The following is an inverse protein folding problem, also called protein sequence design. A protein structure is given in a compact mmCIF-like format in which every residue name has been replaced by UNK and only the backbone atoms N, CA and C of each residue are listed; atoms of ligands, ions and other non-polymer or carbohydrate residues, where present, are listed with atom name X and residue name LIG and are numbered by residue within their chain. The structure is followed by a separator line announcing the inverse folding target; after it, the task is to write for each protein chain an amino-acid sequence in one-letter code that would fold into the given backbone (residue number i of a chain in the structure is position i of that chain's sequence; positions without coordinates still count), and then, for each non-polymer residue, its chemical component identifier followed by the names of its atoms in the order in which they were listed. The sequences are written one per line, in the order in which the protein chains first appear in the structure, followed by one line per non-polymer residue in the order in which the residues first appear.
data_IF_569945469974
#
_entry.id   IF_569945469974
#
_cell.length_a   1.000
_cell.length_b   1.000
_cell.length_c   1.000
_cell.angle_alpha   90.00
_cell.angle_beta   90.00
_cell.angle_gamma   90.00
#
_symmetry.space_group_name_H-M   'P 1'
#
loop_
_entity.id
_entity.type
_entity.pdbx_description
1 polymer ?
#
# COMPACT_ATOMS: atom_id res chain seq x y z
N UNK A 1 2.95 15.12 22.24
CA UNK A 1 2.61 13.88 21.40
C UNK A 1 1.29 13.73 20.63
N UNK A 2 0.90 13.93 19.68
CA UNK A 2 -0.54 14.25 19.44
C UNK A 2 -1.93 12.84 19.01
N UNK A 3 -2.22 13.01 19.91
CA UNK A 3 -3.68 11.94 20.20
C UNK A 3 -4.32 12.32 18.76
N UNK A 4 -4.34 13.39 18.22
CA UNK A 4 -4.95 13.57 17.63
C UNK A 4 -5.07 13.28 15.66
N UNK A 5 -3.44 12.51 15.88
CA UNK A 5 -3.32 12.54 14.17
C UNK A 5 -4.14 11.04 13.96
N UNK A 6 -4.51 10.16 15.08
CA UNK A 6 -5.00 8.63 14.88
C UNK A 6 -7.09 8.45 14.58
N UNK A 7 -7.13 9.72 13.99
CA UNK A 7 -9.07 9.84 14.22
C UNK A 7 -9.04 10.02 12.31
N UNK A 8 -8.08 10.65 11.73
CA UNK A 8 -8.21 11.45 10.40
C UNK A 8 -8.21 10.77 9.26
N UNK A 9 -7.22 9.47 9.53
CA UNK A 9 -6.41 8.95 8.15
C UNK A 9 -7.14 7.51 8.09
N UNK A 10 -8.17 7.60 6.75
CA UNK A 10 -8.86 6.44 5.71
C UNK A 10 -7.71 5.04 6.37
N UNK A 11 -9.08 3.95 6.54
CA UNK A 11 -7.97 2.60 6.74
C UNK A 11 -7.51 2.94 5.30
N UNK A 12 -6.23 1.45 5.90
CA UNK A 12 -5.07 1.52 4.31
C UNK A 12 -6.05 0.45 3.23
N UNK A 13 -5.76 0.77 2.10
CA UNK A 13 -6.28 0.25 0.98
C UNK A 13 -6.11 -1.65 0.89
N UNK A 14 -7.21 -2.08 1.36
CA UNK A 14 -7.31 -3.85 1.34
C UNK A 14 -6.39 -4.25 0.45
N UNK A 15 -5.66 -5.49 0.62
CA UNK A 15 -5.23 -6.23 -0.61
C UNK A 15 -6.48 -6.46 -2.08
N UNK A 16 -7.18 -7.09 -1.37
CA UNK A 16 -7.96 -7.78 -2.26
C UNK A 16 -8.88 -5.96 -3.50
N UNK A 17 -8.45 -4.82 -2.74
CA UNK A 17 -8.76 -3.42 -3.82
C UNK A 17 -7.68 -3.38 -4.47
N UNK A 18 -6.24 -3.62 -3.95
CA UNK A 18 -4.90 -3.24 -4.96
C UNK A 18 -4.91 -3.95 -6.04
N UNK A 19 -5.11 -5.41 -5.47
CA UNK A 19 -5.24 -6.23 -6.66
C UNK A 19 -6.14 -5.96 -8.12
N UNK A 20 -7.31 -5.81 -7.53
CA UNK A 20 -8.40 -5.29 -8.50
C UNK A 20 -7.70 -4.08 -9.24
N UNK A 21 -7.57 -3.06 -8.50
CA UNK A 21 -7.06 -1.54 -9.58
C UNK A 21 -6.08 -1.95 -10.29
N UNK A 22 -5.19 -2.65 -9.71
CA UNK A 22 -3.90 -3.33 -10.55
C UNK A 22 -4.15 -3.74 -11.60
N UNK A 23 -4.99 -5.01 -11.54
CA UNK A 23 -5.59 -5.59 -12.56
C UNK A 23 -6.57 -5.13 -13.65
N UNK A 24 -7.10 -4.01 -13.46
CA UNK A 24 -7.78 -2.88 -14.40
C UNK A 24 -6.98 -2.19 -14.71
N UNK A 25 -5.57 -1.90 -14.43
CA UNK A 25 -4.91 -1.11 -15.62
C UNK A 25 -4.87 -1.72 -17.10
N UNK A 26 -4.51 -0.49 -17.73
CA UNK A 26 -4.71 -1.08 -19.47
C UNK A 26 -3.51 -1.19 -19.82
N UNK A 27 -1.99 -0.09 -19.17
CA UNK A 27 -0.94 -0.10 -19.63
C UNK A 27 0.02 -0.54 -18.63
N UNK A 28 1.27 -0.58 -18.97
CA UNK A 28 2.55 -0.82 -17.79
C UNK A 28 2.87 0.41 -17.23
N UNK A 29 2.58 1.89 -17.56
CA UNK A 29 2.51 2.67 -16.70
C UNK A 29 1.14 3.05 -15.86
N UNK A 30 0.01 2.72 -16.00
CA UNK A 30 -0.74 2.63 -15.53
C UNK A 30 -0.46 1.91 -14.24
N UNK A 31 0.06 0.69 -14.09
CA UNK A 31 0.32 -0.35 -13.39
C UNK A 31 1.30 -0.06 -12.49
N UNK A 32 2.23 0.32 -12.72
CA UNK A 32 3.17 1.17 -11.94
C UNK A 32 2.88 1.96 -11.40
N UNK A 33 1.99 3.14 -11.83
CA UNK A 33 1.28 4.77 -10.97
C UNK A 33 0.66 4.28 -9.42
N UNK A 34 -0.19 2.69 -9.54
CA UNK A 34 -1.02 1.85 -8.64
C UNK A 34 0.01 1.52 -7.86
N UNK A 35 0.80 1.07 -8.34
CA UNK A 35 1.82 0.49 -7.04
C UNK A 35 2.93 0.99 -6.45
N UNK A 36 3.25 2.34 -7.52
CA UNK A 36 4.48 3.32 -6.82
C UNK A 36 3.71 4.03 -5.46
N UNK A 37 2.13 4.18 -5.95
CA UNK A 37 1.35 4.93 -5.14
C UNK A 37 1.12 4.37 -3.96
N UNK A 38 0.70 3.16 -3.78
CA UNK A 38 0.26 2.40 -2.51
C UNK A 38 1.82 1.75 -1.55
N UNK A 39 2.96 1.73 -2.67
CA UNK A 39 4.24 1.62 -1.45
C UNK A 39 4.34 2.67 -1.27
N UNK A 40 4.60 4.17 -1.34
CA UNK A 40 4.35 5.39 -1.19
C UNK A 40 3.60 5.38 0.49
N UNK A 41 2.73 5.12 0.77
CA UNK A 41 1.74 4.76 1.22
C UNK A 41 1.85 3.85 2.46
N UNK A 42 2.39 2.51 2.07
CA UNK A 42 3.05 1.82 2.74
C UNK A 42 4.65 2.17 3.88
N UNK A 43 5.26 2.07 2.89
CA UNK A 43 6.52 3.80 3.51
C UNK A 43 6.22 4.60 4.54
N UNK A 44 5.18 5.17 4.23
CA UNK A 44 4.76 6.21 5.26
C UNK A 44 4.06 5.64 6.33
N UNK A 45 3.25 4.46 6.39
CA UNK A 45 2.88 3.64 7.99
C UNK A 45 3.69 2.85 8.47
N UNK A 46 4.68 2.75 7.85
CA UNK A 46 5.33 2.32 8.50
C UNK A 46 6.81 3.03 9.18
N UNK A 47 6.82 3.79 8.81
CA UNK A 47 7.43 5.05 9.54
C UNK A 47 6.85 5.63 10.76
N UNK A 48 5.30 5.92 10.63
CA UNK A 48 4.18 6.12 11.92
C UNK A 48 3.89 4.99 12.78
N UNK A 49 5.38 3.84 12.78
CA UNK A 49 5.41 2.48 13.52
C UNK A 49 3.36 2.15 13.54
N UNK A 50 2.46 2.34 12.39
CA UNK A 50 1.48 2.05 12.32
C UNK A 50 0.81 0.02 12.51
N UNK A 51 1.04 -0.18 13.69
CA UNK A 51 1.24 -1.65 14.04
C UNK A 51 -0.56 -2.45 13.46
N UNK A 52 -1.39 -1.24 13.83
CA UNK A 52 -2.56 -1.67 12.82
C UNK A 52 -3.07 -2.44 11.87
N UNK A 53 -2.69 -2.02 11.10
CA UNK A 53 -2.13 -2.64 9.35
C UNK A 53 -1.32 -3.23 8.89
N UNK A 54 -0.31 -3.59 9.71
CA UNK A 54 1.09 -3.84 9.37
C UNK A 54 1.37 -5.07 8.74
N UNK A 55 0.30 -6.44 9.08
CA UNK A 55 0.05 -7.65 8.20
C UNK A 55 -0.36 -7.01 6.74
N UNK A 56 -1.27 -6.15 7.08
CA UNK A 56 -1.85 -5.98 5.64
C UNK A 56 -0.91 -5.34 4.74
N UNK A 57 -0.20 -4.78 5.19
CA UNK A 57 0.67 -3.89 4.52
C UNK A 57 2.08 -4.70 4.12
N UNK A 58 2.00 -5.53 4.90
CA UNK A 58 3.12 -6.81 4.13
C UNK A 58 2.95 -7.61 3.19
N UNK A 59 1.16 -8.31 3.31
CA UNK A 59 1.04 -8.57 2.09
C UNK A 59 0.70 -8.17 0.96
N UNK A 60 0.18 -7.05 0.98
CA UNK A 60 0.59 -5.58 -0.17
C UNK A 60 1.44 -5.90 -0.59
N UNK A 61 3.25 -5.64 0.12
CA UNK A 61 4.25 -5.78 -0.68
C UNK A 61 4.55 -6.85 -0.97
N UNK A 62 4.39 -8.30 -0.39
CA UNK A 62 4.97 -9.52 -1.30
C UNK A 62 4.09 -9.81 -1.85
N UNK A 63 2.88 -9.33 -2.33
CA UNK A 63 1.93 -9.03 -4.20
C UNK A 63 2.61 -8.72 -5.04
N UNK A 64 3.49 -7.46 -4.52
CA UNK A 64 4.00 -6.05 -5.62
C UNK A 64 5.71 -7.05 -5.57
N UNK A 65 5.78 -7.53 -5.01
CA UNK A 65 7.01 -8.04 -5.19
C UNK A 65 7.06 -9.42 -6.07
N UNK A 66 5.95 -10.60 -6.20
CA UNK A 66 5.76 -11.44 -6.55
C UNK A 66 5.34 -10.76 -8.10
N UNK A 67 5.00 -9.93 -8.45
CA UNK A 67 4.75 -8.98 -10.00
C UNK A 67 5.96 -8.63 -10.41
N UNK A 68 6.98 -9.11 -9.79
CA UNK A 68 8.72 -8.37 -10.16
C UNK A 68 8.70 -6.50 -9.54
N UNK A 69 7.98 -6.76 -9.12
CA UNK A 69 8.75 -4.77 -8.48
C UNK A 69 9.10 -4.38 -7.30
N UNK A 70 9.95 -4.01 -7.32
CA UNK A 70 10.55 -3.41 -6.02
C UNK A 70 10.00 -3.40 -4.92
N UNK A 71 9.93 -3.85 -3.91
CA UNK A 71 9.26 -3.89 -2.53
C UNK A 71 9.71 -3.92 -1.43
N UNK A 72 10.88 -3.25 -1.16
CA UNK A 72 12.10 -2.93 -0.09
C UNK A 72 11.77 -1.00 0.34
#
# INVERSE_FOLDING_TARGET
MNVLKAVTLPAPKRLRDLIREIRSSRTAADERAVVNKECATIRDSFRDQDNTYRCRNVAKLLYIHMLGYPAH
#
